data_IF_526956970136
#
_entry.id   IF_526956970136
#
_cell.length_a   1.000
_cell.length_b   1.000
_cell.length_c   1.000
_cell.angle_alpha   90.00
_cell.angle_beta   90.00
_cell.angle_gamma   90.00
#
_symmetry.space_group_name_H-M   'P 1'
#
loop_
_entity.id
_entity.type
_entity.pdbx_description
1 polymer ?
#
# COMPACT_ATOMS: atom_id res chain seq x y z
N UNK A 1 -74.27 -0.71 4.47
CA UNK A 1 -75.25 -1.33 5.22
C UNK A 1 -74.79 -2.92 5.31
N UNK A 2 -75.03 -3.30 6.81
CA UNK A 2 -74.81 -4.72 7.25
C UNK A 2 -73.08 -5.74 7.19
N UNK A 3 -72.73 -5.22 7.70
CA UNK A 3 -72.01 -5.68 9.55
C UNK A 3 -72.27 -7.63 8.92
N UNK A 4 -70.71 -8.18 9.00
CA UNK A 4 -70.35 -9.74 9.32
C UNK A 4 -69.14 -9.42 10.22
N UNK A 5 -69.31 -9.93 11.24
CA UNK A 5 -68.15 -10.14 12.31
C UNK A 5 -67.59 -11.32 12.22
N UNK A 6 -66.25 -11.42 12.94
CA UNK A 6 -65.96 -13.14 12.93
C UNK A 6 -64.50 -12.62 13.83
N UNK A 7 -65.19 -13.44 15.18
CA UNK A 7 -64.05 -13.32 16.10
C UNK A 7 -62.54 -13.62 16.03
N UNK A 8 -61.44 -12.84 16.29
CA UNK A 8 -60.57 -13.65 16.92
C UNK A 8 -60.00 -13.43 18.57
N UNK A 9 -59.96 -14.89 18.74
CA UNK A 9 -59.55 -14.97 20.41
C UNK A 9 -57.75 -14.20 21.15
N UNK A 10 -58.30 -13.69 22.32
CA UNK A 10 -57.17 -13.08 22.62
C UNK A 10 -56.16 -14.46 23.48
N UNK A 11 -55.04 -14.43 22.28
CA UNK A 11 -54.09 -15.31 23.82
C UNK A 11 -53.13 -14.24 24.67
N UNK A 12 -53.04 -15.02 25.89
CA UNK A 12 -52.51 -14.23 27.12
C UNK A 12 -50.94 -14.20 27.01
N UNK A 13 -50.17 -13.39 27.32
CA UNK A 13 -48.66 -13.30 27.62
C UNK A 13 -48.71 -13.69 28.85
N UNK A 14 -47.56 -14.46 28.66
CA UNK A 14 -46.69 -15.07 29.88
C UNK A 14 -45.21 -14.76 29.95
N UNK A 15 -44.86 -14.12 31.12
CA UNK A 15 -43.72 -13.93 31.74
C UNK A 15 -42.58 -15.02 31.81
N UNK A 16 -41.42 -14.22 31.42
CA UNK A 16 -40.15 -15.10 31.31
C UNK A 16 -39.39 -15.30 33.10
N UNK A 17 -39.26 -16.43 33.58
CA UNK A 17 -38.60 -16.73 34.87
C UNK A 17 -36.92 -16.12 34.97
N UNK A 18 -36.74 -15.65 35.70
CA UNK A 18 -35.62 -15.11 35.98
C UNK A 18 -34.19 -16.50 36.25
N UNK A 19 -33.17 -16.14 35.34
CA UNK A 19 -32.18 -17.42 36.08
C UNK A 19 -30.78 -16.41 36.67
N UNK A 20 -30.16 -16.79 37.40
CA UNK A 20 -28.71 -16.39 38.28
C UNK A 20 -27.90 -15.94 37.12
N UNK A 21 -27.10 -15.00 37.51
CA UNK A 21 -25.70 -14.32 37.14
C UNK A 21 -24.84 -14.97 36.95
N UNK A 22 -23.73 -14.61 36.05
CA UNK A 22 -22.50 -15.26 35.84
C UNK A 22 -21.45 -13.88 35.29
N UNK A 23 -20.98 -13.41 36.23
CA UNK A 23 -19.87 -12.32 35.73
C UNK A 23 -18.83 -12.83 34.77
N UNK A 24 -18.13 -12.15 33.96
CA UNK A 24 -17.10 -12.91 32.89
C UNK A 24 -16.80 -13.23 31.68
N UNK A 25 -16.85 -12.34 30.65
CA UNK A 25 -16.35 -13.09 29.53
C UNK A 25 -15.51 -11.79 28.65
N UNK A 26 -14.73 -10.99 29.57
CA UNK A 26 -13.73 -10.07 28.91
C UNK A 26 -12.26 -10.83 28.73
N UNK A 27 -12.02 -11.95 29.01
CA UNK A 27 -10.97 -13.09 28.84
C UNK A 27 -10.53 -13.83 27.96
N UNK A 28 -12.04 -14.08 27.54
CA UNK A 28 -11.79 -15.23 26.23
C UNK A 28 -11.70 -14.37 24.44
N UNK A 29 -11.63 -13.26 24.53
CA UNK A 29 -11.44 -12.07 23.64
C UNK A 29 -9.75 -11.64 23.37
N UNK A 30 -9.33 -11.86 24.63
CA UNK A 30 -8.12 -11.14 24.85
C UNK A 30 -7.10 -12.38 24.77
N UNK A 31 -7.60 -13.66 25.36
CA UNK A 31 -6.31 -14.53 24.90
C UNK A 31 -6.86 -15.18 23.49
N UNK A 32 -7.83 -15.08 23.27
CA UNK A 32 -7.38 -15.61 21.40
C UNK A 32 -6.75 -14.62 20.74
N UNK A 33 -6.40 -13.05 20.92
CA UNK A 33 -5.74 -12.29 19.96
C UNK A 33 -4.21 -12.22 20.64
N UNK A 34 -4.16 -12.47 21.88
CA UNK A 34 -3.05 -13.19 22.68
C UNK A 34 -2.16 -14.11 22.25
N UNK A 35 -2.91 -15.26 21.87
CA UNK A 35 -2.37 -16.49 21.07
C UNK A 35 -1.99 -15.95 19.61
N UNK A 36 -3.03 -15.57 18.51
CA UNK A 36 -2.44 -15.23 17.77
C UNK A 36 -1.21 -14.31 17.26
N UNK A 37 -1.14 -13.13 18.39
CA UNK A 37 0.03 -12.81 17.87
C UNK A 37 1.02 -13.14 18.37
N UNK A 38 1.14 -14.16 19.32
CA UNK A 38 2.57 -14.85 19.89
C UNK A 38 2.73 -16.02 18.68
N UNK A 39 1.84 -16.46 17.86
CA UNK A 39 2.06 -17.34 16.76
C UNK A 39 2.59 -16.47 15.63
N UNK A 40 2.38 -14.82 15.47
CA UNK A 40 2.80 -14.84 14.19
C UNK A 40 4.26 -14.02 14.58
N UNK A 41 4.69 -14.20 15.60
CA UNK A 41 6.27 -13.74 16.17
C UNK A 41 6.87 -14.72 15.63
N UNK A 42 6.82 -16.11 15.68
CA UNK A 42 7.45 -17.49 15.02
C UNK A 42 7.74 -17.85 13.60
N UNK A 43 6.87 -16.92 13.09
CA UNK A 43 7.26 -17.29 11.70
C UNK A 43 7.90 -16.12 10.95
N UNK A 44 7.76 -15.07 11.77
CA UNK A 44 8.93 -13.65 11.35
C UNK A 44 10.16 -13.90 11.39
N UNK A 45 11.17 -13.07 10.65
CA UNK A 45 12.26 -12.64 10.86
C UNK A 45 12.55 -12.39 11.88
N UNK A 46 13.69 -12.58 12.91
CA UNK A 46 14.18 -12.01 14.11
C UNK A 46 14.50 -11.01 14.07
N UNK A 47 14.77 -9.91 12.87
CA UNK A 47 15.37 -8.84 12.52
C UNK A 47 14.01 -7.77 12.52
N UNK A 48 12.75 -8.24 11.90
CA UNK A 48 11.50 -7.51 11.71
C UNK A 48 10.60 -6.97 13.14
N UNK A 49 10.96 -7.94 14.57
CA UNK A 49 10.35 -7.39 15.72
C UNK A 49 11.53 -5.50 16.22
N UNK A 50 12.50 -5.67 15.21
CA UNK A 50 12.55 -4.05 15.44
C UNK A 50 11.94 -3.23 15.08
N UNK A 51 10.99 -3.50 14.07
CA UNK A 51 10.38 -2.33 13.16
C UNK A 51 9.39 -2.35 14.28
N UNK A 52 8.56 -0.97 14.80
CA UNK A 52 7.23 -0.65 14.78
C UNK A 52 6.64 -0.81 13.88
N UNK A 53 5.47 -1.53 13.82
CA UNK A 53 4.26 -1.47 12.78
C UNK A 53 4.25 -2.82 11.86
N UNK A 54 5.32 -3.73 12.06
CA UNK A 54 5.90 -4.87 11.30
C UNK A 54 4.91 -6.06 10.45
N UNK A 55 3.54 -5.81 11.47
CA UNK A 55 3.06 -6.32 11.49
C UNK A 55 1.56 -5.91 11.11
N UNK A 56 -0.10 -5.84 10.73
CA UNK A 56 -0.95 -5.16 10.83
C UNK A 56 -1.57 -4.97 12.06
N UNK A 57 -1.40 -5.80 13.16
CA UNK A 57 -1.76 -5.81 14.66
C UNK A 57 -0.77 -5.24 15.31
N UNK A 58 0.43 -4.75 14.93
CA UNK A 58 0.98 -4.22 15.71
C UNK A 58 1.05 -2.34 15.35
N UNK A 59 0.08 -2.06 15.57
CA UNK A 59 0.28 -0.25 15.61
C UNK A 59 0.98 0.18 16.17
N UNK A 60 1.83 1.26 15.75
CA UNK A 60 2.75 1.86 16.69
C UNK A 60 1.63 2.76 18.00
N UNK A 61 2.11 2.41 19.32
CA UNK A 61 1.56 3.25 20.14
C UNK A 61 1.67 4.71 20.38
N UNK A 62 2.49 5.31 19.38
CA UNK A 62 2.71 6.76 18.97
C UNK A 62 1.73 7.12 18.37
N UNK A 63 0.39 5.97 17.47
CA UNK A 63 -0.68 6.31 16.68
C UNK A 63 -1.58 6.74 17.54
N UNK A 64 -2.23 7.79 18.20
CA UNK A 64 -3.18 8.38 18.78
C UNK A 64 -4.37 9.19 18.35
N UNK A 65 -4.20 9.67 17.06
CA UNK A 65 -5.23 9.87 16.60
C UNK A 65 -5.23 9.75 14.60
N UNK A 66 -6.07 9.12 13.92
CA UNK A 66 -5.81 8.96 12.43
C UNK A 66 -7.12 8.56 12.23
N UNK A 67 -7.70 9.01 10.72
CA UNK A 67 -8.97 8.70 10.57
C UNK A 67 -9.16 8.17 9.07
N UNK A 68 -7.72 8.00 8.31
CA UNK A 68 -7.64 7.46 6.89
C UNK A 68 -6.56 6.50 6.75
N UNK A 69 -6.58 5.59 6.12
CA UNK A 69 -5.15 4.54 6.09
C UNK A 69 -5.44 4.10 4.37
N UNK A 70 -3.80 4.69 4.00
CA UNK A 70 -3.42 4.05 2.93
C UNK A 70 -2.42 3.29 2.73
N UNK A 71 -2.54 2.04 1.95
CA UNK A 71 -1.57 1.15 1.72
C UNK A 71 -1.31 1.25 0.34
N UNK A 72 0.46 0.84 0.49
CA UNK A 72 0.91 0.54 -1.29
C UNK A 72 1.94 -0.92 -1.22
N UNK A 73 1.59 -1.95 -2.06
CA UNK A 73 3.00 -2.94 -1.84
C UNK A 73 2.40 -3.54 -3.54
N UNK A 74 3.48 -3.51 -3.76
CA UNK A 74 4.59 -4.09 -5.08
C UNK A 74 4.37 -5.92 -4.81
N UNK A 75 3.40 -6.30 -5.55
CA UNK A 75 2.61 -7.66 -5.20
C UNK A 75 3.48 -8.72 -6.45
N UNK A 76 4.16 -8.38 -7.17
CA UNK A 76 5.24 -8.99 -8.15
C UNK A 76 3.97 -9.92 -8.72
N UNK A 77 3.04 -10.00 -9.48
CA UNK A 77 2.17 -10.65 -9.72
C UNK A 77 1.05 -11.16 -9.04
N UNK A 78 -0.36 -10.10 -9.11
CA UNK A 78 -1.69 -10.48 -8.45
C UNK A 78 -2.37 -12.20 -8.23
N UNK A 79 -2.01 -13.16 -9.70
CA UNK A 79 -2.64 -14.74 -9.30
C UNK A 79 -1.41 -14.95 -8.27
N UNK A 80 -0.58 -14.78 -8.18
CA UNK A 80 0.66 -15.10 -6.97
C UNK A 80 0.17 -14.79 -5.36
N UNK A 81 0.11 -13.24 -5.72
CA UNK A 81 -0.44 -12.74 -4.38
C UNK A 81 -1.82 -13.13 -3.60
N UNK A 82 -2.49 -13.41 -4.83
CA UNK A 82 -3.78 -13.79 -4.42
C UNK A 82 -3.59 -15.33 -3.77
N UNK A 83 -2.74 -16.31 -4.59
CA UNK A 83 -2.75 -17.67 -3.93
C UNK A 83 -1.68 -18.15 -2.46
N UNK A 84 -0.92 -16.81 -2.59
CA UNK A 84 -0.80 -16.61 -1.17
C UNK A 84 -1.32 -15.77 -0.11
N UNK A 85 -2.29 -15.94 0.35
CA UNK A 85 -3.36 -15.17 1.30
C UNK A 85 -3.38 -13.75 0.98
N UNK A 86 -3.01 -12.64 -0.26
CA UNK A 86 -2.75 -11.38 -0.37
C UNK A 86 -3.84 -10.75 0.15
N UNK A 87 -5.60 -11.45 -0.32
CA UNK A 87 -6.94 -10.95 0.36
C UNK A 87 -6.68 -10.90 1.90
N UNK A 88 -6.50 -12.20 2.36
CA UNK A 88 -6.73 -11.89 3.84
C UNK A 88 -5.77 -11.08 4.72
N UNK A 89 -4.52 -10.53 3.85
CA UNK A 89 -3.77 -9.18 4.36
C UNK A 89 -4.67 -7.98 4.09
N UNK A 90 -5.66 -7.66 2.89
CA UNK A 90 -6.40 -6.68 2.87
C UNK A 90 -7.64 -6.58 3.85
N UNK A 91 -7.90 -7.97 4.26
CA UNK A 91 -9.27 -8.18 5.41
C UNK A 91 -8.63 -7.62 6.92
N UNK A 92 -7.29 -8.58 6.88
CA UNK A 92 -6.73 -7.82 8.22
C UNK A 92 -6.12 -6.72 8.60
N UNK A 93 -5.56 -5.88 7.64
CA UNK A 93 -5.38 -4.91 7.70
C UNK A 93 -6.47 -3.38 7.50
N UNK A 94 -6.96 -3.98 6.64
CA UNK A 94 -8.45 -2.96 7.19
C UNK A 94 -8.08 -1.44 5.91
N UNK A 95 -7.42 -1.14 5.31
CA UNK A 95 -7.01 0.26 4.66
C UNK A 95 -8.15 0.85 4.23
N UNK A 96 -8.34 2.00 4.19
CA UNK A 96 -9.13 2.89 3.36
C UNK A 96 -9.03 2.73 1.88
N UNK A 97 -7.75 2.59 1.46
CA UNK A 97 -7.50 2.31 -0.13
C UNK A 97 -6.02 1.62 0.24
N UNK A 98 -5.65 0.57 -0.73
CA UNK A 98 -4.65 -0.19 -1.04
C UNK A 98 -4.27 -0.27 -2.26
N UNK A 99 -3.36 0.14 -2.87
CA UNK A 99 -2.83 0.36 -3.79
C UNK A 99 -1.64 -0.76 -4.20
N UNK A 100 -1.78 -1.17 -5.18
CA UNK A 100 -0.79 -2.44 -5.78
C UNK A 100 -0.06 -2.32 -7.34
N UNK A 101 1.17 -2.57 -7.33
CA UNK A 101 1.95 -2.94 -8.56
C UNK A 101 2.57 -4.07 -8.81
N UNK A 102 3.01 -4.14 -9.73
CA UNK A 102 3.40 -5.27 -10.70
C UNK A 102 2.13 -6.21 -10.61
N UNK A 103 0.60 -6.19 -11.00
CA UNK A 103 -0.25 -7.08 -10.84
C UNK A 103 0.24 -8.20 -12.19
N UNK A 104 0.85 -7.65 -13.42
CA UNK A 104 1.09 -9.17 -14.11
C UNK A 104 0.09 -9.12 -15.12
N UNK A 105 -1.07 -8.56 -14.93
CA UNK A 105 -1.99 -9.44 -15.49
C UNK A 105 -3.15 -8.53 -16.13
N UNK A 106 -3.37 -8.78 -17.46
CA UNK A 106 -4.33 -8.53 -18.45
C UNK A 106 -5.47 -8.22 -17.59
N UNK A 107 -6.14 -6.73 -17.85
CA UNK A 107 -7.65 -6.35 -17.40
C UNK A 107 -8.87 -8.05 -17.34
N UNK A 108 -8.42 -8.55 -19.16
CA UNK A 108 -9.76 -9.61 -19.34
C UNK A 108 -9.50 -10.86 -18.67
N UNK A 109 -8.25 -11.28 -17.81
CA UNK A 109 -7.39 -12.32 -17.16
C UNK A 109 -7.44 -12.03 -15.48
N UNK A 110 -8.20 -11.11 -14.72
CA UNK A 110 -7.97 -10.43 -13.52
C UNK A 110 -9.05 -11.61 -13.09
N UNK A 111 -8.29 -12.56 -11.60
CA UNK A 111 -9.23 -13.88 -11.90
C UNK A 111 -10.44 -13.27 -11.17
N UNK A 112 -11.40 -13.49 -10.95
CA UNK A 112 -13.19 -13.56 -9.87
C UNK A 112 -12.74 -13.49 -8.38
N UNK A 113 -11.56 -13.95 -7.89
CA UNK A 113 -11.31 -13.94 -6.55
C UNK A 113 -10.46 -13.05 -6.13
N UNK A 114 -9.72 -11.97 -7.24
CA UNK A 114 -9.56 -10.76 -6.90
C UNK A 114 -10.51 -9.64 -6.11
N UNK A 115 -11.70 -9.80 -6.49
CA UNK A 115 -12.74 -9.23 -5.85
C UNK A 115 -12.96 -9.46 -4.38
N UNK A 116 -12.99 -8.02 -3.45
CA UNK A 116 -12.83 -7.94 -2.06
C UNK A 116 -13.72 -7.65 -1.68
N UNK A 117 -14.95 -7.96 -0.69
CA UNK A 117 -16.09 -7.29 -0.11
C UNK A 117 -16.34 -5.96 0.39
N UNK A 118 -16.87 -5.14 0.17
CA UNK A 118 -16.58 -3.53 0.78
C UNK A 118 -15.41 -2.89 0.00
N UNK A 119 -14.68 -3.48 -1.02
CA UNK A 119 -13.46 -2.70 -1.82
C UNK A 119 -14.04 -2.32 -3.20
N UNK A 120 -14.32 -1.54 -3.60
CA UNK A 120 -13.93 -1.25 -5.45
C UNK A 120 -12.11 -1.49 -5.65
N UNK A 121 -12.53 -2.21 -7.51
CA UNK A 121 -11.30 -2.78 -8.14
C UNK A 121 -11.64 -1.59 -8.87
N UNK A 122 -9.86 -0.95 -9.19
CA UNK A 122 -9.47 -0.72 -10.40
C UNK A 122 -8.07 -1.80 -11.01
N UNK A 123 -7.82 -1.66 -12.19
CA UNK A 123 -6.94 -1.76 -12.72
C UNK A 123 -6.47 -1.32 -13.82
N UNK A 124 -5.02 -1.15 -14.12
CA UNK A 124 -4.26 -0.82 -15.29
C UNK A 124 -3.54 -1.46 -15.79
N UNK A 125 -3.54 -2.09 -16.63
CA UNK A 125 -2.80 -3.41 -17.24
C UNK A 125 -1.88 -2.57 -18.28
N UNK A 126 -0.72 -3.70 -18.31
CA UNK A 126 0.19 -3.98 -19.65
C UNK A 126 -0.65 -3.79 -21.03
N UNK A 127 -0.11 -3.14 -22.18
CA UNK A 127 -0.31 -4.20 -23.25
C UNK A 127 0.28 -5.97 -23.33
N UNK A 128 1.67 -5.60 -22.72
CA UNK A 128 2.36 -6.79 -22.52
C UNK A 128 1.79 -7.77 -21.73
N UNK A 129 1.17 -9.34 -21.80
CA UNK A 129 0.97 -9.78 -21.27
C UNK A 129 2.09 -10.01 -20.19
N UNK A 130 1.96 -10.58 -19.01
CA UNK A 130 2.66 -11.14 -17.34
C UNK A 130 3.42 -9.88 -17.17
N UNK A 131 3.28 -8.68 -17.65
CA UNK A 131 4.16 -7.28 -17.68
C UNK A 131 3.93 -6.31 -16.74
N UNK A 132 4.21 -5.67 -15.80
CA UNK A 132 4.41 -4.69 -15.29
C UNK A 132 2.33 -4.50 -14.56
N UNK A 133 1.60 -3.43 -14.87
CA UNK A 133 0.47 -3.01 -14.75
C UNK A 133 0.31 -2.95 -12.97
N UNK A 134 -0.59 -2.19 -12.60
CA UNK A 134 -1.42 -1.23 -11.49
C UNK A 134 -2.68 -2.03 -10.74
N UNK A 135 -3.32 -1.43 -9.66
CA UNK A 135 -4.38 -1.50 -8.99
C UNK A 135 -4.70 -1.26 -8.20
N UNK A 136 -5.91 -0.88 -7.86
CA UNK A 136 -6.54 -0.07 -7.01
C UNK A 136 -7.36 -0.67 -6.00
N UNK A 137 -7.51 -1.27 -4.52
CA UNK A 137 -8.68 -1.45 -3.69
C UNK A 137 -8.91 -0.29 -3.21
N UNK A 138 -9.94 0.11 -2.74
CA UNK A 138 -10.96 1.50 -2.43
C UNK A 138 -12.01 1.16 -1.51
N UNK A 139 -12.41 1.40 -0.63
CA UNK A 139 -13.71 1.17 0.43
C UNK A 139 -14.58 2.89 0.18
N UNK A 140 -13.61 3.59 -0.15
CA UNK A 140 -14.56 4.96 -0.42
C UNK A 140 -14.54 4.84 -2.57
N UNK A 141 -15.56 5.39 -2.52
CA UNK A 141 -15.98 5.22 -4.24
C UNK A 141 -14.89 6.67 -4.61
N UNK A 142 -14.01 6.81 -5.29
CA UNK A 142 -13.02 7.99 -5.96
C UNK A 142 -14.59 8.89 -6.75
N UNK A 143 -13.99 10.34 -6.49
CA UNK A 143 -14.62 10.94 -7.53
C UNK A 143 -14.52 11.03 -9.25
N UNK A 144 -13.07 10.30 -9.33
CA UNK A 144 -12.93 9.94 -10.68
C UNK A 144 -11.87 9.07 -10.79
N UNK A 145 -11.41 8.11 -11.44
CA UNK A 145 -9.92 7.28 -11.72
C UNK A 145 -10.26 7.43 -13.17
N UNK A 146 -8.67 7.99 -13.50
CA UNK A 146 -7.56 7.87 -14.49
C UNK A 146 -6.88 6.70 -14.84
N UNK A 147 -6.44 6.77 -15.78
CA UNK A 147 -5.59 5.39 -16.02
C UNK A 147 -4.03 6.03 -17.00
N UNK A 148 -2.71 5.76 -16.35
CA UNK A 148 -1.60 6.58 -17.20
C UNK A 148 -1.40 8.35 -16.79
N UNK A 149 -0.53 8.51 -17.84
CA UNK A 149 0.14 10.21 -17.53
C UNK A 149 0.03 11.04 -18.41
N UNK A 150 -1.69 10.46 -19.04
CA UNK A 150 -1.59 11.32 -20.76
C UNK A 150 -0.65 11.41 -21.91
N UNK A 151 0.26 9.89 -21.84
CA UNK A 151 1.55 10.26 -22.85
C UNK A 151 1.20 8.88 -23.53
N UNK A 152 1.23 8.42 -24.22
CA UNK A 152 0.98 7.37 -25.12
C UNK A 152 2.12 6.36 -24.99
N UNK A 153 3.23 6.89 -25.42
CA UNK A 153 4.76 6.59 -25.12
C UNK A 153 4.78 5.79 -23.57
N UNK A 154 4.45 6.18 -22.46
CA UNK A 154 4.38 5.67 -20.99
C UNK A 154 2.85 5.02 -20.99
N UNK A 155 1.64 4.99 -21.79
CA UNK A 155 0.67 4.60 -20.98
C UNK A 155 0.17 3.17 -21.37
N UNK A 156 1.16 2.50 -22.69
CA UNK A 156 1.36 0.53 -22.35
C UNK A 156 1.71 0.44 -21.46
N UNK A 157 2.22 0.45 -20.17
CA UNK A 157 2.80 -0.15 -19.17
C UNK A 157 2.09 -0.24 -18.32
N UNK A 158 0.75 0.39 -18.06
CA UNK A 158 -0.12 0.66 -16.91
C UNK A 158 0.26 0.86 -15.66
N UNK A 159 1.31 1.61 -15.35
CA UNK A 159 2.04 1.93 -14.21
C UNK A 159 1.55 3.14 -13.49
N UNK A 160 0.59 4.01 -13.56
CA UNK A 160 -0.21 4.62 -13.01
C UNK A 160 -1.62 4.39 -13.31
N UNK A 161 -1.75 4.82 -11.76
CA UNK A 161 -4.17 5.06 -11.65
C UNK A 161 -3.76 6.10 -10.81
N UNK A 162 -4.64 7.08 -11.46
CA UNK A 162 -4.77 8.45 -10.27
C UNK A 162 -5.92 8.43 -10.14
N UNK A 163 -6.48 8.28 -8.42
CA UNK A 163 -8.29 8.33 -7.66
C UNK A 163 -7.99 9.60 -7.11
N UNK A 164 -8.76 10.59 -8.05
CA UNK A 164 -9.41 11.50 -7.12
C UNK A 164 -10.15 11.64 -6.20
N UNK A 165 -9.59 11.83 -4.72
CA UNK A 165 -10.99 12.44 -4.13
C UNK A 165 -11.19 13.80 -3.23
N UNK A 166 -12.04 13.99 -2.59
CA UNK A 166 -12.75 15.25 -2.34
C UNK A 166 -11.24 16.64 -1.98
N UNK A 167 -10.64 15.99 -0.88
CA UNK A 167 -10.01 16.98 -0.84
C UNK A 167 -8.18 16.64 -1.13
N UNK A 168 -8.00 15.51 -2.00
CA UNK A 168 -6.81 15.19 -2.64
C UNK A 168 -6.89 14.26 -3.79
N UNK A 169 -5.52 13.92 -4.71
CA UNK A 169 -5.40 13.00 -5.43
C UNK A 169 -4.32 11.99 -5.07
N UNK A 170 -5.08 10.46 -5.17
CA UNK A 170 -4.37 9.60 -4.44
C UNK A 170 -3.32 9.11 -6.12
N UNK A 171 -1.93 9.00 -6.25
CA UNK A 171 -1.36 8.35 -7.85
C UNK A 171 -0.84 6.69 -6.94
N UNK A 172 -1.06 6.18 -7.24
CA UNK A 172 -0.78 4.45 -7.55
C UNK A 172 0.32 4.41 -8.73
N UNK A 173 1.97 4.30 -8.58
CA UNK A 173 2.72 4.52 -9.70
C UNK A 173 3.73 3.32 -9.29
N UNK A 174 3.82 2.20 -10.33
CA UNK A 174 5.14 1.30 -10.92
C UNK A 174 5.89 2.30 -11.51
N UNK A 175 7.17 2.53 -10.76
CA UNK A 175 7.98 3.91 -11.73
C UNK A 175 9.08 2.50 -12.39
N UNK A 176 9.26 2.66 -13.69
CA UNK A 176 10.25 1.70 -14.81
C UNK A 176 11.30 1.70 -13.66
N UNK A 177 11.76 0.30 -13.76
CA UNK A 177 13.21 -0.26 -13.13
C UNK A 177 14.23 -0.12 -14.52
N UNK A 178 15.26 0.35 -14.13
CA UNK A 178 16.49 0.59 -14.83
C UNK A 178 16.87 -0.80 -15.73
N UNK A 179 16.77 -1.64 -14.85
CA UNK A 179 17.05 -3.44 -15.51
C UNK A 179 18.64 -3.34 -15.26
N UNK A 180 18.68 -4.87 -16.07
CA UNK A 180 19.85 -5.21 -15.68
C UNK A 180 20.97 -4.47 -17.05
N UNK A 181 22.10 -3.85 -16.45
CA UNK A 181 22.78 -3.40 -17.80
C UNK A 181 21.90 -2.21 -17.58
N UNK A 182 21.49 -1.23 -17.01
CA UNK A 182 20.72 -0.36 -16.94
C UNK A 182 20.28 0.08 -18.43
N UNK A 183 19.83 -0.85 -19.26
CA UNK A 183 19.01 -1.00 -20.00
C UNK A 183 17.97 0.06 -20.93
N UNK A 184 17.61 0.49 -19.88
CA UNK A 184 16.58 1.06 -19.54
C UNK A 184 16.50 2.42 -18.69
N UNK A 185 17.82 2.49 -18.44
CA UNK A 185 18.24 3.87 -17.87
C UNK A 185 17.68 5.51 -18.52
N UNK A 186 18.38 5.32 -20.08
CA UNK A 186 17.83 6.28 -20.65
C UNK A 186 16.81 6.74 -20.75
N UNK A 187 15.31 5.46 -21.13
CA UNK A 187 14.16 6.17 -20.80
C UNK A 187 13.80 6.55 -19.49
N UNK A 188 14.20 6.27 -18.48
CA UNK A 188 13.62 6.46 -17.49
C UNK A 188 13.83 8.14 -16.90
N UNK A 189 15.38 8.02 -17.00
CA UNK A 189 15.86 9.29 -16.99
C UNK A 189 15.41 10.62 -17.44
N UNK A 190 15.89 10.20 -19.27
CA UNK A 190 15.39 11.59 -20.09
C UNK A 190 13.50 11.60 -20.25
N UNK A 191 12.84 11.05 -20.24
CA UNK A 191 11.58 10.60 -20.80
C UNK A 191 10.10 10.50 -19.51
N UNK A 192 10.70 9.20 -19.03
CA UNK A 192 9.64 8.68 -17.62
C UNK A 192 9.72 10.04 -17.10
N UNK A 193 10.96 10.23 -16.23
CA UNK A 193 10.93 10.66 -14.98
C UNK A 193 10.74 12.17 -15.06
N UNK A 194 11.00 12.98 -15.95
CA UNK A 194 10.33 14.45 -16.17
C UNK A 194 9.04 14.46 -16.44
N UNK A 195 8.61 13.37 -17.53
CA UNK A 195 7.31 13.54 -17.92
C UNK A 195 6.02 13.10 -16.45
N UNK A 196 6.89 12.50 -15.71
CA UNK A 196 6.12 11.71 -14.38
C UNK A 196 5.70 13.18 -13.26
N UNK A 197 7.12 13.84 -13.35
CA UNK A 197 7.29 15.24 -13.07
C UNK A 197 6.11 15.84 -13.39
N UNK A 198 6.11 16.49 -14.72
CA UNK A 198 5.01 17.16 -15.06
C UNK A 198 4.06 17.15 -15.32
N UNK A 199 3.53 15.77 -14.96
CA UNK A 199 2.09 15.28 -14.44
C UNK A 199 1.94 15.55 -13.27
N UNK A 200 2.20 14.99 -12.57
CA UNK A 200 2.49 15.41 -10.96
C UNK A 200 2.32 17.02 -10.81
N UNK A 201 3.34 17.86 -11.67
CA UNK A 201 2.70 19.24 -11.25
C UNK A 201 0.80 19.67 -11.49
N UNK A 202 0.99 19.66 -12.60
CA UNK A 202 -0.39 19.32 -13.20
C UNK A 202 -1.86 19.14 -12.22
N UNK A 203 -1.61 18.01 -11.58
CA UNK A 203 -2.62 17.11 -10.44
C UNK A 203 -2.69 18.17 -9.07
N UNK A 204 -1.00 18.46 -8.76
CA UNK A 204 -0.68 19.29 -7.47
C UNK A 204 -1.45 20.76 -7.31
N UNK A 205 -1.63 21.53 -8.48
CA UNK A 205 -1.77 22.98 -8.92
C UNK A 205 -3.26 22.92 -8.89
N UNK A 206 -3.82 21.67 -8.33
CA UNK A 206 -5.90 21.41 -8.85
C UNK A 206 -5.72 21.32 -7.05
N UNK A 207 -5.28 19.88 -6.71
CA UNK A 207 -5.34 19.69 -5.11
C UNK A 207 -4.34 18.86 -4.74
N UNK A 208 -3.25 18.30 -3.43
CA UNK A 208 -2.62 18.11 -3.03
C UNK A 208 -2.67 16.63 -3.19
N UNK A 209 -1.14 16.27 -3.21
CA UNK A 209 -1.22 14.81 -3.95
C UNK A 209 -0.52 14.02 -2.38
N UNK A 210 -1.31 12.74 -2.57
CA UNK A 210 -0.57 11.39 -2.26
C UNK A 210 -0.18 10.53 -3.18
N UNK A 211 1.23 10.18 -2.98
CA UNK A 211 1.75 9.20 -4.06
C UNK A 211 2.31 8.31 -3.88
N UNK A 212 1.62 7.05 -3.94
CA UNK A 212 2.15 5.77 -3.38
C UNK A 212 2.66 4.76 -4.29
N UNK A 213 3.59 4.13 -3.85
CA UNK A 213 4.30 2.73 -4.76
C UNK A 213 5.42 2.61 -4.87
N UNK A 214 5.77 1.57 -5.47
CA UNK A 214 7.16 1.12 -6.52
C UNK A 214 7.74 2.22 -7.35
N UNK A 215 8.71 3.42 -6.50
CA UNK A 215 8.92 4.05 -7.14
C UNK A 215 10.47 3.68 -7.81
N UNK A 216 11.50 2.51 -7.59
CA UNK A 216 12.23 1.75 -8.24
C UNK A 216 13.24 2.58 -8.11
N UNK A 217 14.04 3.44 -6.64
CA UNK A 217 14.63 3.88 -6.50
C UNK A 217 15.39 3.89 -4.67
N UNK A 218 16.66 3.41 -4.29
CA UNK A 218 17.08 4.02 -3.03
C UNK A 218 17.45 5.20 -2.99
N UNK A 219 16.50 6.25 -2.16
CA UNK A 219 17.39 8.07 -2.61
C UNK A 219 18.35 7.73 -2.09
N UNK A 220 18.71 8.18 -0.76
CA UNK A 220 19.75 7.84 0.01
C UNK A 220 21.16 6.46 0.09
N UNK A 221 22.21 6.45 0.51
CA UNK A 221 22.84 5.05 1.22
C UNK A 221 22.32 4.73 2.64
N UNK A 222 20.93 5.51 3.30
CA UNK A 222 20.19 4.50 4.38
C UNK A 222 19.43 3.69 3.74
N UNK A 223 19.23 4.06 2.34
CA UNK A 223 17.43 3.32 1.90
C UNK A 223 17.94 2.03 1.42
N UNK A 224 19.30 1.70 1.20
CA UNK A 224 19.73 0.37 0.88
C UNK A 224 20.92 -0.44 2.04
N UNK A 225 20.97 -1.45 1.47
CA UNK A 225 22.07 -2.53 2.03
C UNK A 225 23.29 -2.44 1.04
N UNK A 226 24.73 -2.17 1.39
CA UNK A 226 26.35 -2.02 0.60
C UNK A 226 25.80 -0.84 -0.13
N UNK A 227 25.62 0.43 0.31
CA UNK A 227 26.01 1.18 -0.75
C UNK A 227 27.07 1.20 -2.09
N UNK A 228 27.99 1.18 -1.19
CA UNK A 228 29.34 0.92 -2.03
C UNK A 228 29.51 0.66 -3.69
N UNK A 229 29.07 -1.06 -2.83
CA UNK A 229 29.28 -2.09 -4.08
C UNK A 229 27.70 -1.93 -5.29
N UNK A 230 26.77 -0.67 -4.53
CA UNK A 230 25.38 -0.94 -5.41
C UNK A 230 25.22 0.43 -6.56
N UNK A 231 26.54 1.29 -5.95
CA UNK A 231 26.33 2.63 -7.22
C UNK A 231 25.95 2.78 -8.48
N UNK A 232 26.41 1.36 -8.99
CA UNK A 232 25.57 1.38 -10.63
C UNK A 232 24.41 0.16 -10.21
N UNK A 233 23.88 -0.04 -9.70
CA UNK A 233 22.86 -1.25 -9.72
C UNK A 233 21.62 0.21 -10.37
N UNK A 234 20.35 -0.92 -10.75
CA UNK A 234 19.25 -0.17 -10.84
C UNK A 234 18.38 0.15 -9.97
N UNK A 235 17.91 1.17 -9.17
CA UNK A 235 17.60 1.49 -8.48
C UNK A 235 18.43 2.44 -7.07
N UNK A 236 20.07 2.81 -7.87
CA UNK A 236 20.75 3.13 -6.87
C UNK A 236 22.19 3.94 -7.58
N UNK A 237 21.73 4.56 -8.91
CA UNK A 237 22.20 5.12 -9.79
C UNK A 237 22.15 6.51 -9.29
N UNK A 238 23.37 7.71 -10.01
CA UNK A 238 23.31 9.03 -9.26
C UNK A 238 22.30 9.46 -10.36
N UNK A 239 22.17 9.56 -11.50
CA UNK A 239 20.90 9.92 -11.86
C UNK A 239 19.66 9.54 -11.44
N UNK A 240 19.20 8.07 -11.00
CA UNK A 240 18.28 7.76 -10.68
C UNK A 240 17.93 8.65 -8.94
N UNK A 241 18.62 8.46 -8.56
CA UNK A 241 18.74 9.15 -7.11
C UNK A 241 18.70 10.88 -7.23
N UNK A 242 19.15 11.48 -7.93
CA UNK A 242 18.96 13.01 -8.69
C UNK A 242 18.01 13.24 -9.36
N UNK A 243 17.16 12.58 -10.01
CA UNK A 243 16.04 12.53 -10.19
C UNK A 243 14.78 12.64 -9.52
N UNK A 244 14.87 11.58 -8.39
CA UNK A 244 13.89 11.42 -7.33
C UNK A 244 14.48 12.53 -6.28
N UNK A 245 15.60 13.42 -6.28
CA UNK A 245 15.68 14.52 -5.83
C UNK A 245 15.03 15.86 -6.58
N UNK A 246 15.01 16.07 -7.67
CA UNK A 246 14.09 16.54 -8.23
C UNK A 246 12.68 16.40 -8.84
N UNK A 247 12.60 15.96 -8.37
CA UNK A 247 10.85 15.24 -7.97
C UNK A 247 9.95 15.72 -6.46
N UNK A 248 10.95 15.60 -5.59
CA UNK A 248 10.34 15.81 -4.91
C UNK A 248 10.54 17.64 -4.62
N UNK A 249 11.66 18.14 -5.01
CA UNK A 249 12.06 19.75 -5.04
C UNK A 249 10.85 20.10 -5.94
N UNK A 250 10.69 19.75 -7.64
CA UNK A 250 9.92 20.22 -8.56
C UNK A 250 8.11 20.09 -8.45
N UNK A 251 7.67 19.14 -7.79
CA UNK A 251 6.88 18.99 -7.47
C UNK A 251 6.24 18.95 -5.80
N UNK A 252 7.40 19.35 -5.27
CA UNK A 252 7.05 19.72 -3.30
C UNK A 252 6.15 19.10 -3.03
N UNK A 253 7.47 17.85 -2.95
CA UNK A 253 6.66 16.70 -2.17
C UNK A 253 7.56 16.42 -1.16
N UNK A 254 7.34 15.55 -0.44
CA UNK A 254 8.24 15.32 1.17
C UNK A 254 7.67 13.83 0.99
N UNK A 255 8.91 13.08 1.47
CA UNK A 255 9.03 11.50 1.74
C UNK A 255 8.93 11.69 3.24
N UNK A 256 7.55 10.43 3.55
CA UNK A 256 6.94 11.00 4.38
C UNK A 256 7.60 10.01 6.26
N UNK A 257 8.46 9.11 5.24
CA UNK A 257 8.68 7.92 6.14
C UNK A 257 10.28 9.02 6.49
N UNK A 258 10.83 9.64 5.79
CA UNK A 258 12.33 9.83 6.22
C UNK A 258 11.72 11.29 7.29
N UNK A 259 10.97 11.80 6.73
CA UNK A 259 10.46 12.67 7.60
C UNK A 259 10.11 12.59 9.29
N UNK A 260 9.50 11.58 8.88
CA UNK A 260 8.99 11.03 11.25
C UNK A 260 10.15 10.18 11.25
N UNK A 261 11.12 9.20 10.33
CA UNK A 261 12.20 8.79 10.64
C UNK A 261 13.84 8.94 10.04
N UNK A 262 14.27 10.19 10.24
CA UNK A 262 15.11 10.56 9.28
C UNK A 262 16.58 9.53 9.75
N UNK A 263 16.91 8.77 10.44
CA UNK A 263 18.01 8.60 11.15
C UNK A 263 17.92 6.72 10.95
N UNK A 264 16.61 6.23 10.80
CA UNK A 264 16.21 4.66 11.11
C UNK A 264 17.14 3.81 10.01
N UNK A 265 17.83 3.20 10.31
CA UNK A 265 18.63 2.73 9.18
C UNK A 265 18.05 1.09 9.17
N UNK A 266 18.43 0.62 8.43
CA UNK A 266 17.73 -0.91 7.61
C UNK A 266 16.34 -1.11 7.49
N UNK A 267 15.70 -0.12 7.41
CA UNK A 267 13.98 0.54 6.87
C UNK A 267 13.92 -0.19 5.37
N UNK A 268 14.21 -1.47 4.84
CA UNK A 268 14.01 -1.62 3.41
C UNK A 268 12.41 -2.23 3.34
N UNK A 269 12.00 -2.22 2.01
CA UNK A 269 10.66 -2.45 1.72
C UNK A 269 10.98 -3.70 0.32
N UNK A 270 12.13 -3.91 -0.11
CA UNK A 270 12.45 -5.09 -1.07
C UNK A 270 13.16 -5.74 -0.56
N UNK A 271 13.32 -7.07 -1.02
CA UNK A 271 14.39 -7.94 -0.93
C UNK A 271 14.56 -8.90 -2.20
N UNK A 272 15.68 -8.81 -2.89
CA UNK A 272 16.05 -9.55 -3.62
C UNK A 272 15.95 -11.54 -3.01
N UNK A 273 15.13 -12.21 -3.38
CA UNK A 273 14.50 -13.52 -3.61
C UNK A 273 15.93 -14.87 -3.80
N UNK A 274 16.66 -14.43 -4.89
CA UNK A 274 17.66 -15.09 -5.46
C UNK A 274 18.93 -14.98 -4.50
N UNK A 275 19.29 -14.31 -3.40
CA UNK A 275 20.21 -13.95 -2.65
C UNK A 275 20.76 -14.21 -0.87
N UNK A 276 18.75 -14.65 -1.14
CA UNK A 276 18.07 -14.94 0.41
C UNK A 276 18.34 -14.05 1.40
N UNK A 277 18.04 -12.83 0.69
CA UNK A 277 18.20 -11.34 1.21
C UNK A 277 17.28 -10.91 2.65
N UNK A 278 16.13 -11.21 2.48
CA UNK A 278 15.15 -10.84 3.42
C UNK A 278 15.54 -11.37 4.65
N UNK A 279 16.18 -12.72 5.12
CA UNK A 279 16.94 -13.68 6.36
C UNK A 279 17.73 -12.43 6.96
N UNK A 280 18.57 -11.62 5.74
CA UNK A 280 19.57 -11.39 6.35
C UNK A 280 19.44 -9.90 6.46
N UNK A 281 18.51 -9.46 6.12
CA UNK A 281 17.59 -7.56 5.76
C UNK A 281 18.61 -6.98 5.18
N UNK A 282 19.10 -7.83 4.16
CA UNK A 282 20.49 -7.22 2.92
C UNK A 282 19.17 -6.39 1.86
N UNK A 283 18.49 -5.66 2.67
CA UNK A 283 17.46 -4.88 1.40
C UNK A 283 17.80 -3.49 0.74
N UNK A 284 16.48 -2.79 0.10
CA UNK A 284 16.37 -1.78 -0.52
C UNK A 284 14.90 -1.22 0.03
N UNK A 285 15.32 0.16 0.18
CA UNK A 285 13.61 0.70 0.31
C UNK A 285 13.65 1.54 -1.20
N UNK A 286 12.47 0.67 -1.63
CA UNK A 286 12.11 1.04 -3.17
C UNK A 286 10.50 1.82 -3.00
N UNK A 287 9.76 1.68 -1.90
CA UNK A 287 8.38 1.91 -2.05
C UNK A 287 7.86 3.21 -1.13
N UNK A 288 7.44 3.72 -1.25
CA UNK A 288 7.28 5.06 -0.94
C UNK A 288 5.80 5.70 -0.68
N UNK A 289 5.68 6.34 0.55
CA UNK A 289 4.27 7.82 0.22
C UNK A 289 5.02 8.75 0.20
N UNK A 290 5.05 9.58 -0.78
CA UNK A 290 5.12 10.91 -1.14
C UNK A 290 4.05 11.99 -1.15
N UNK A 291 4.11 12.89 -0.11
CA UNK A 291 2.90 13.56 -0.14
C UNK A 291 3.42 15.14 -0.73
N UNK A 292 2.19 15.69 -1.41
CA UNK A 292 2.47 17.52 -0.67
C UNK A 292 2.43 17.79 0.30
N UNK A 293 4.06 19.04 0.27
CA UNK A 293 4.24 19.84 1.64
C UNK A 293 3.07 20.03 2.48
N UNK A 294 2.48 20.57 1.58
CA UNK A 294 1.16 20.60 2.34
C UNK A 294 -0.03 19.75 3.31
N UNK A 295 0.20 18.64 3.08
CA UNK A 295 -0.51 17.04 3.77
C UNK A 295 0.36 16.89 4.87
N UNK A 296 1.86 17.24 5.02
CA UNK A 296 2.85 16.90 5.98
C UNK A 296 2.07 17.13 7.44
N UNK A 297 1.12 18.01 7.70
CA UNK A 297 0.97 18.12 8.80
C UNK A 297 -0.19 17.10 9.30
N UNK A 298 -0.88 16.59 8.26
CA UNK A 298 -2.22 15.67 7.93
C UNK A 298 -1.20 13.78 8.33
N UNK A 299 0.11 13.95 8.02
CA UNK A 299 0.24 12.78 8.47
C UNK A 299 0.64 12.21 9.65
N UNK A 300 -0.07 11.60 10.43
CA UNK A 300 -0.26 10.64 11.55
C UNK A 300 1.05 9.98 12.03
N UNK A 301 1.18 8.49 11.04
CA UNK A 301 2.72 8.19 11.21
C UNK A 301 2.80 7.25 9.61
N UNK A 302 4.11 6.84 8.93
CA UNK A 302 4.50 5.76 8.05
C UNK A 302 4.89 4.42 8.81
N UNK A 303 4.41 3.34 8.53
CA UNK A 303 4.63 1.81 8.83
C UNK A 303 4.81 1.16 7.98
N UNK A 304 6.31 -0.14 7.85
CA UNK A 304 6.42 -0.97 7.08
C UNK A 304 5.91 -2.13 7.55
N UNK A 305 5.23 -3.06 7.16
CA UNK A 305 4.87 -4.45 7.30
C UNK A 305 5.72 -5.30 6.85
N UNK A 306 6.98 -5.63 7.30
CA UNK A 306 8.20 -5.95 6.70
C UNK A 306 8.34 -7.34 7.26
N UNK A 307 7.37 -7.88 8.48
CA UNK A 307 6.53 -9.52 8.91
C UNK A 307 5.73 -9.94 7.82
N UNK A 308 5.61 -8.86 6.60
CA UNK A 308 4.70 -9.55 5.35
C UNK A 308 5.07 -10.11 4.27
N UNK A 309 4.66 -11.62 4.31
CA UNK A 309 5.55 -12.23 3.15
C UNK A 309 4.51 -12.04 2.05
N UNK A 310 4.73 -12.91 0.87
CA UNK A 310 3.70 -12.82 -0.48
C UNK A 310 4.31 -12.16 -1.41
N UNK A 311 5.19 -11.19 -1.70
CA UNK A 311 6.31 -10.63 -2.81
C UNK A 311 7.17 -10.56 -2.18
N UNK A 312 8.52 -10.28 -2.85
CA UNK A 312 9.71 -9.71 -2.57
C UNK A 312 9.72 -8.10 -2.27
N UNK A 313 8.65 -7.72 -2.11
CA UNK A 313 8.50 -6.66 -1.51
C UNK A 313 7.31 -6.76 0.06
N UNK A 314 7.47 -6.16 1.05
CA UNK A 314 6.37 -5.89 1.82
C UNK A 314 5.80 -4.61 1.87
N UNK A 315 4.11 -4.68 2.23
CA UNK A 315 3.30 -3.44 2.36
C UNK A 315 4.02 -2.37 2.93
N UNK A 316 3.58 -0.93 2.43
CA UNK A 316 3.81 0.38 3.28
C UNK A 316 2.63 0.82 3.57
N UNK A 317 2.14 1.44 5.06
CA UNK A 317 1.01 1.83 5.21
C UNK A 317 1.61 3.42 5.90
N UNK A 318 0.34 4.07 5.07
CA UNK A 318 0.28 5.64 5.53
C UNK A 318 -0.98 5.78 6.91
N UNK A 319 -0.71 6.77 7.44
CA UNK A 319 -1.85 6.48 8.39
C UNK A 319 -1.90 8.50 8.39
N UNK A 320 -3.08 8.78 8.10
CA UNK A 320 -3.28 10.60 8.25
C UNK A 320 -4.77 10.91 8.86
N UNK A 321 -4.99 12.10 9.53
CA UNK A 321 -5.75 13.01 9.48
C UNK A 321 -6.67 13.79 8.78
N UNK A 322 -7.32 13.50 7.85
CA UNK A 322 -7.57 14.40 6.90
C UNK A 322 -9.26 15.09 7.34
#
# INVERSE_FOLDING_TARGET
MVKRQSNIETKKLTKPKRARGTSSDSSATESKTSIAHADCFKSMFPWCQNYPGCVPSMMSSTITKWNFKLCSWNVNGLRAWLKAGGLSYLTEELPDVLGIQETKCSIKKVPAEAKCSGYEAFWSSADKEGYAGTGLYSKLVPLNVTYGIGDSVHDTEGRVITAEYEKFYYVIAYVPNSGQGLKRLPYRHNQWDPDFISYLKKLDAIKPLIVGGDLNVAHQEIDLANPASNRKSAGFTDEERSDFTQLLAEVNLVDTYRTLYPSRDKAYTFWNYRQGARPKNTGWRLDYFLVSKRLMDHVCDHEIRCGILGSDHCPIVLYMNL
#
